data_IF_563268115516
#
_entry.id   IF_563268115516
#
_cell.length_a   1.000
_cell.length_b   1.000
_cell.length_c   1.000
_cell.angle_alpha   90.00
_cell.angle_beta   90.00
_cell.angle_gamma   90.00
#
_symmetry.space_group_name_H-M   'P 1'
#
loop_
_entity.id
_entity.type
_entity.pdbx_description
1 polymer ?
#
# COMPACT_ATOMS: atom_id res chain seq x y z
N UNK A 1 -8.69 29.80 -24.37
CA UNK A 1 -7.38 29.47 -24.67
C UNK A 1 -6.77 28.66 -24.01
N UNK A 2 -5.95 27.66 -24.49
CA UNK A 2 -4.95 26.69 -24.13
C UNK A 2 -4.89 26.14 -22.80
N UNK A 3 -5.73 24.96 -22.46
CA UNK A 3 -5.55 23.52 -21.34
C UNK A 3 -3.70 23.04 -22.12
N UNK A 4 -2.83 23.90 -21.31
CA UNK A 4 -1.73 22.89 -21.23
C UNK A 4 -2.09 21.93 -20.20
N UNK A 5 -2.38 20.74 -20.86
CA UNK A 5 -1.88 19.35 -20.69
C UNK A 5 -0.43 19.48 -20.43
N UNK A 6 -0.33 19.21 -19.12
CA UNK A 6 1.39 18.97 -18.70
C UNK A 6 1.27 17.74 -18.96
N UNK A 7 2.23 17.60 -19.64
CA UNK A 7 2.69 15.89 -19.99
C UNK A 7 2.68 15.15 -19.02
N UNK A 8 2.04 14.46 -17.96
CA UNK A 8 2.57 13.79 -17.02
C UNK A 8 3.74 13.07 -17.54
N UNK A 9 5.38 13.74 -16.30
CA UNK A 9 6.33 12.82 -16.23
C UNK A 9 6.13 11.39 -16.07
N UNK A 10 6.12 10.50 -16.91
CA UNK A 10 6.11 9.21 -16.44
C UNK A 10 7.18 8.78 -15.51
N UNK A 11 6.32 8.81 -14.49
CA UNK A 11 6.97 8.15 -13.21
C UNK A 11 7.76 7.11 -13.54
N UNK A 12 8.93 7.09 -13.04
CA UNK A 12 9.99 5.28 -12.69
C UNK A 12 10.20 4.56 -11.91
N UNK A 13 9.74 3.87 -12.18
CA UNK A 13 9.42 2.64 -10.61
C UNK A 13 10.38 2.58 -10.52
N UNK A 14 10.76 2.38 -9.28
CA UNK A 14 11.72 1.37 -8.43
C UNK A 14 11.73 0.09 -7.92
N UNK A 15 10.37 -0.32 -7.65
CA UNK A 15 10.28 -1.08 -7.17
C UNK A 15 9.76 -1.88 -8.77
N UNK A 16 10.07 -3.27 -8.97
CA UNK A 16 10.18 -3.81 -10.06
C UNK A 16 9.10 -4.98 -9.86
N UNK A 17 8.57 -6.11 -10.79
CA UNK A 17 7.39 -7.08 -10.36
C UNK A 17 8.15 -8.26 -9.13
N UNK A 18 9.87 -8.32 -9.14
CA UNK A 18 10.02 -8.94 -8.41
C UNK A 18 9.48 -8.85 -7.08
N UNK A 19 10.58 -9.83 -6.13
CA UNK A 19 10.49 -9.24 -4.30
C UNK A 19 10.83 -8.15 -4.43
N UNK A 20 9.85 -7.20 -3.32
CA UNK A 20 10.52 -5.85 -3.11
C UNK A 20 11.91 -6.17 -2.14
N UNK A 21 12.82 -5.35 -2.35
CA UNK A 21 14.09 -5.78 -1.64
C UNK A 21 14.11 -4.73 -0.70
N UNK A 22 15.63 -5.02 -0.30
CA UNK A 22 15.56 -3.57 1.68
C UNK A 22 16.73 -2.54 0.06
N UNK A 23 17.30 -2.93 -0.77
CA UNK A 23 17.93 -1.71 -1.68
C UNK A 23 16.83 -0.94 -2.28
N UNK A 24 15.75 -1.93 -2.97
CA UNK A 24 14.65 -1.07 -3.50
C UNK A 24 13.99 -0.33 -2.22
N UNK A 25 14.20 -0.29 -1.07
CA UNK A 25 13.82 0.52 0.18
C UNK A 25 14.49 1.87 0.28
N UNK A 26 15.85 1.32 0.27
CA UNK A 26 16.74 2.62 0.35
C UNK A 26 16.45 3.62 -1.35
N UNK A 27 16.61 3.06 -2.09
CA UNK A 27 16.36 3.70 -3.62
C UNK A 27 15.01 4.36 -3.54
N UNK A 28 13.80 4.30 -3.35
CA UNK A 28 13.08 4.89 -3.04
C UNK A 28 12.93 5.85 -1.93
N UNK A 29 13.85 6.10 -0.83
CA UNK A 29 14.07 7.17 -0.28
C UNK A 29 14.83 8.51 -0.70
N UNK A 30 15.85 7.77 -1.71
CA UNK A 30 16.69 8.40 -2.56
C UNK A 30 15.92 9.27 -3.54
N UNK A 31 14.70 8.22 -4.14
CA UNK A 31 13.79 8.94 -5.36
C UNK A 31 12.78 10.08 -4.31
N UNK A 32 12.69 10.05 -3.14
CA UNK A 32 11.25 10.85 -2.46
C UNK A 32 12.36 12.12 -2.10
N UNK A 33 13.18 12.07 -2.21
CA UNK A 33 14.46 12.96 -1.96
C UNK A 33 13.96 13.25 0.46
N UNK A 34 14.01 11.84 0.97
CA UNK A 34 13.47 12.05 1.84
C UNK A 34 14.64 12.11 3.18
N UNK A 35 15.06 12.84 3.88
CA UNK A 35 16.13 12.61 5.34
C UNK A 35 15.70 11.15 5.75
N UNK A 36 16.36 10.39 6.16
CA UNK A 36 16.07 8.98 6.88
C UNK A 36 14.92 8.76 7.71
N UNK A 37 14.67 9.83 8.79
CA UNK A 37 13.78 10.29 9.63
C UNK A 37 12.59 10.42 9.62
N UNK A 38 12.57 11.42 8.30
CA UNK A 38 11.06 11.20 7.48
C UNK A 38 10.65 10.21 6.80
N UNK A 39 11.91 9.81 5.81
CA UNK A 39 11.08 8.21 4.81
C UNK A 39 10.61 6.94 6.21
N UNK A 40 11.51 7.00 7.05
CA UNK A 40 11.38 5.84 8.38
C UNK A 40 9.84 6.38 8.91
N UNK A 41 10.03 7.78 9.16
CA UNK A 41 8.39 8.03 9.79
C UNK A 41 7.04 7.63 8.89
N UNK A 42 7.19 7.89 7.09
CA UNK A 42 6.40 7.98 6.45
C UNK A 42 5.73 5.98 6.01
N UNK A 43 6.88 5.30 6.02
CA UNK A 43 7.44 4.43 6.08
C UNK A 43 6.78 3.06 7.12
N UNK A 44 6.17 3.84 8.24
CA UNK A 44 6.21 3.51 9.61
C UNK A 44 7.37 2.30 10.14
N UNK A 45 8.08 3.08 9.83
CA UNK A 45 9.75 1.64 9.85
C UNK A 45 10.62 1.95 11.00
N UNK A 46 10.58 1.32 12.29
CA UNK A 46 11.38 1.84 13.49
C UNK A 46 12.99 1.46 13.25
N UNK A 47 13.70 2.20 13.51
CA UNK A 47 15.29 2.40 13.36
C UNK A 47 16.07 0.98 13.84
N UNK A 48 15.31 0.36 14.34
CA UNK A 48 16.00 -1.45 14.41
C UNK A 48 15.08 -2.17 13.29
N UNK A 49 13.80 -2.26 12.61
CA UNK A 49 13.47 -2.29 11.05
C UNK A 49 14.95 -2.50 10.18
N UNK A 50 14.90 -0.87 9.81
CA UNK A 50 15.83 -0.03 8.90
C UNK A 50 16.82 -0.96 8.90
N UNK A 51 17.98 -0.47 10.44
CA UNK A 51 18.79 -1.09 10.89
C UNK A 51 19.29 -3.39 10.05
N UNK A 52 17.99 -3.78 10.53
CA UNK A 52 18.10 -5.24 9.61
C UNK A 52 18.38 -5.15 8.36
N UNK A 53 16.91 -3.98 7.62
CA UNK A 53 17.18 -4.13 6.10
C UNK A 53 18.20 -3.51 5.95
N UNK A 54 19.24 -2.72 6.25
CA UNK A 54 20.14 -2.26 5.24
C UNK A 54 21.75 -3.12 5.92
N UNK A 55 21.45 -4.14 6.76
CA UNK A 55 22.31 -5.44 7.05
C UNK A 55 22.32 -6.22 5.69
N UNK A 56 21.78 -6.84 5.03
CA UNK A 56 21.31 -7.43 3.92
C UNK A 56 20.53 -6.84 3.15
N UNK A 57 20.75 -5.87 2.39
CA UNK A 57 19.53 -4.87 1.31
C UNK A 57 19.04 -5.68 0.20
N UNK A 58 20.14 -6.65 -0.15
CA UNK A 58 20.05 -7.44 -1.61
C UNK A 58 18.80 -8.29 -0.61
N UNK A 59 18.29 -8.68 0.12
CA UNK A 59 17.24 -9.92 0.83
C UNK A 59 15.92 -8.84 0.44
N UNK A 60 14.96 -10.27 -0.40
CA UNK A 60 13.51 -9.74 -0.20
C UNK A 60 13.07 -9.39 1.53
N UNK A 61 12.54 -8.24 0.99
CA UNK A 61 11.58 -7.56 2.66
C UNK A 61 10.36 -8.87 2.79
N UNK A 62 10.90 -9.13 4.45
CA UNK A 62 9.66 -9.81 4.63
C UNK A 62 7.94 -10.01 4.89
N UNK A 63 8.24 -8.26 5.21
CA UNK A 63 6.61 -7.61 5.50
C UNK A 63 5.66 -7.32 4.55
N UNK A 64 4.81 -7.96 4.12
CA UNK A 64 4.13 -7.84 3.18
C UNK A 64 3.36 -6.20 3.07
N UNK A 65 2.93 -5.85 4.12
CA UNK A 65 2.64 -4.41 4.30
C UNK A 65 3.70 -3.29 3.92
N UNK A 66 4.34 -3.52 4.35
CA UNK A 66 5.80 -2.97 3.55
C UNK A 66 6.16 -2.35 2.84
N UNK A 67 5.76 -3.86 1.89
CA UNK A 67 6.36 -3.92 0.62
C UNK A 67 5.42 -3.40 -0.22
N UNK A 68 4.13 -3.53 0.54
CA UNK A 68 2.75 -3.11 0.03
C UNK A 68 2.97 -1.81 -0.54
N UNK A 69 3.37 -1.06 0.89
CA UNK A 69 3.45 0.59 1.10
C UNK A 69 4.47 0.97 0.16
N UNK A 70 5.66 0.53 -0.37
CA UNK A 70 6.54 0.85 -1.03
C UNK A 70 6.29 1.03 -1.95
N UNK A 71 5.51 -0.11 -2.49
CA UNK A 71 4.58 -0.19 -4.33
C UNK A 71 3.91 1.14 -4.57
N UNK A 72 3.22 1.36 -3.39
CA UNK A 72 1.90 2.36 -3.55
C UNK A 72 2.76 3.67 -3.59
N UNK A 73 3.89 3.78 -2.75
CA UNK A 73 4.46 5.24 -2.83
C UNK A 73 5.59 5.85 -4.14
N UNK A 74 5.72 4.33 -4.41
CA UNK A 74 6.61 4.42 -5.68
C UNK A 74 5.85 4.45 -6.76
N UNK A 75 4.68 4.15 -6.87
CA UNK A 75 3.69 4.16 -8.22
C UNK A 75 2.98 5.58 -7.59
N UNK A 76 2.28 6.35 -6.61
CA UNK A 76 2.49 7.66 -6.23
C UNK A 76 2.64 8.27 -5.37
N UNK A 77 4.49 8.89 -5.17
CA UNK A 77 5.56 9.76 -5.07
C UNK A 77 4.68 11.01 -4.17
N UNK A 78 3.31 11.64 -4.91
CA UNK A 78 2.40 12.40 -4.25
C UNK A 78 2.22 12.28 -2.60
N UNK A 79 1.93 10.69 -2.36
CA UNK A 79 1.26 11.02 -1.11
C UNK A 79 1.78 11.05 0.17
N UNK A 80 2.49 11.63 0.15
CA UNK A 80 3.69 12.46 1.03
C UNK A 80 2.88 13.16 2.40
N UNK A 81 2.10 12.77 3.69
CA UNK A 81 1.41 13.00 4.43
C UNK A 81 -0.41 13.52 4.59
N UNK A 82 -1.46 12.57 5.20
CA UNK A 82 -2.72 13.01 5.95
C UNK A 82 -2.89 11.86 7.28
N UNK A 83 -3.00 11.98 8.33
CA UNK A 83 -3.79 10.88 9.29
C UNK A 83 -4.75 10.17 9.06
N UNK A 84 -4.72 8.74 9.69
CA UNK A 84 -6.35 8.13 9.04
C UNK A 84 -6.46 7.05 10.30
N UNK A 85 -7.29 5.95 9.93
CA UNK A 85 -7.81 4.85 10.74
C UNK A 85 -8.44 3.65 9.84
N UNK A 86 -8.19 2.54 9.76
CA UNK A 86 -8.24 1.65 9.20
C UNK A 86 -9.67 1.28 8.91
N UNK A 87 -10.58 1.64 9.77
CA UNK A 87 -12.23 1.31 10.10
C UNK A 87 -12.60 2.85 8.70
N UNK A 88 -12.23 4.04 8.61
CA UNK A 88 -12.28 4.95 8.01
C UNK A 88 -12.14 4.32 6.30
N UNK A 89 -11.01 3.26 5.86
CA UNK A 89 -10.62 3.05 4.83
C UNK A 89 -11.51 1.98 4.69
N UNK A 90 -11.75 1.14 5.64
CA UNK A 90 -13.10 0.38 5.41
C UNK A 90 -14.21 0.76 4.80
N UNK A 91 -14.62 1.62 5.63
CA UNK A 91 -15.89 2.83 5.31
C UNK A 91 -15.82 3.03 3.90
N UNK A 92 -14.65 3.57 3.66
CA UNK A 92 -14.41 4.21 2.11
C UNK A 92 -14.57 3.14 1.26
N UNK A 93 -14.28 1.97 1.09
CA UNK A 93 -14.03 1.33 0.25
C UNK A 93 -15.55 0.52 0.37
N UNK A 94 -16.31 0.68 1.14
CA UNK A 94 -17.98 0.74 0.86
C UNK A 94 -18.51 1.21 0.39
N UNK A 95 -18.31 2.82 0.56
CA UNK A 95 -18.76 4.18 -0.29
C UNK A 95 -18.31 3.96 -1.99
N UNK A 96 -17.42 3.51 -2.10
CA UNK A 96 -16.82 3.92 -2.98
C UNK A 96 -17.48 2.42 -4.08
N UNK A 97 -17.89 1.24 -3.48
CA UNK A 97 -18.50 0.30 -4.27
C UNK A 97 -19.94 0.55 -4.41
N UNK A 98 -20.73 1.47 -3.30
CA UNK A 98 -22.13 1.73 -3.62
C UNK A 98 -21.95 2.98 -4.78
N UNK A 99 -20.96 3.97 -4.68
CA UNK A 99 -21.38 5.03 -5.20
C UNK A 99 -20.94 4.55 -7.41
N UNK A 100 -19.94 3.62 -6.99
CA UNK A 100 -19.81 2.82 -8.38
C UNK A 100 -19.85 1.42 -8.21
N UNK A 101 -21.15 0.76 -9.16
CA UNK A 101 -21.57 -0.94 -8.71
C UNK A 101 -20.46 -1.21 -9.37
N UNK A 102 -20.21 -0.91 -11.30
CA UNK A 102 -19.44 -1.58 -11.59
C UNK A 102 -17.72 -1.87 -11.12
N UNK A 103 -17.56 -1.23 -10.22
CA UNK A 103 -16.11 -1.62 -9.50
C UNK A 103 -16.03 -2.45 -9.18
N UNK A 104 -14.80 -3.53 -10.25
CA UNK A 104 -14.96 -4.53 -9.80
C UNK A 104 -13.77 -5.03 -8.96
N UNK A 105 -14.34 -5.84 -8.06
CA UNK A 105 -13.37 -5.30 -6.40
C UNK A 105 -13.18 -7.24 -6.70
N UNK A 106 -11.72 -7.53 -5.83
CA UNK A 106 -11.81 -8.79 -6.43
C UNK A 106 -12.35 -10.10 -5.53
N UNK A 107 -12.77 -9.14 -4.17
CA UNK A 107 -13.84 -10.18 -3.26
C UNK A 107 -14.64 -8.56 -2.83
N UNK A 108 -15.96 -9.09 -1.92
CA UNK A 108 -16.95 -8.16 -1.21
C UNK A 108 -16.12 -6.86 0.02
N UNK A 109 -16.28 -5.84 -0.22
CA UNK A 109 -15.68 -4.65 0.49
C UNK A 109 -16.42 -4.96 1.79
N UNK A 110 -15.32 -5.74 2.38
CA UNK A 110 -15.46 -6.37 3.97
C UNK A 110 -14.18 -6.20 4.39
N UNK A 111 -14.41 -6.36 6.03
CA UNK A 111 -13.08 -6.18 7.03
C UNK A 111 -12.08 -7.62 6.35
N UNK A 112 -12.15 -8.23 6.06
CA UNK A 112 -11.44 -9.49 5.55
C UNK A 112 -10.86 -8.70 3.76
N UNK A 113 -11.41 -7.81 2.68
CA UNK A 113 -11.03 -7.93 1.60
C UNK A 113 -9.82 -6.59 2.37
N UNK A 114 -10.36 -5.35 3.02
CA UNK A 114 -9.03 -4.42 3.83
C UNK A 114 -8.54 -4.90 4.48
N UNK A 115 -8.66 -6.36 5.06
CA UNK A 115 -7.00 -6.86 5.79
C UNK A 115 -5.89 -7.27 4.95
N UNK A 116 -6.46 -8.09 3.94
CA UNK A 116 -5.84 -8.20 2.59
C UNK A 116 -4.73 -7.33 1.91
N UNK A 117 -5.68 -6.25 1.93
CA UNK A 117 -5.35 -5.00 1.12
C UNK A 117 -4.24 -4.36 1.88
N UNK A 118 -3.75 -4.97 3.00
CA UNK A 118 -2.98 -4.05 4.26
C UNK A 118 -2.11 -5.00 4.49
N UNK A 119 -1.83 -5.89 3.46
CA UNK A 119 -1.20 -7.01 3.57
C UNK A 119 -1.29 -8.30 5.04
N UNK A 120 -2.45 -8.11 5.65
CA UNK A 120 -2.52 -8.76 6.46
C UNK A 120 -3.83 -10.46 6.43
N UNK A 121 -3.61 -11.32 6.60
CA UNK A 121 -4.36 -12.65 6.49
C UNK A 121 -5.68 -12.22 6.42
N UNK A 122 -6.99 -12.36 5.78
CA UNK A 122 -8.26 -12.41 5.98
C UNK A 122 -9.08 -12.82 7.04
N UNK A 123 -8.32 -13.54 7.86
CA UNK A 123 -8.57 -14.63 9.00
C UNK A 123 -8.26 -13.48 10.42
N UNK A 124 -7.88 -12.83 10.34
CA UNK A 124 -7.05 -12.21 11.46
C UNK A 124 -7.37 -10.51 11.35
N UNK A 125 -7.90 -9.96 10.18
CA UNK A 125 -8.25 -8.72 9.83
C UNK A 125 -9.16 -7.89 10.75
N UNK A 126 -10.28 -8.87 11.15
CA UNK A 126 -11.42 -8.61 12.36
C UNK A 126 -10.24 -7.88 13.57
N UNK A 127 -9.45 -8.26 13.97
CA UNK A 127 -9.22 -7.69 15.29
C UNK A 127 -8.74 -5.77 15.54
N UNK A 128 -8.61 -5.78 13.99
CA UNK A 128 -7.95 -4.32 14.36
C UNK A 128 -9.02 -3.30 13.31
N UNK A 129 -10.38 -4.07 13.27
CA UNK A 129 -11.51 -3.25 13.14
C UNK A 129 -12.40 -2.86 14.66
N UNK A 130 -12.32 -4.31 15.66
CA UNK A 130 -12.77 -3.93 16.22
C UNK A 130 -12.10 -3.23 17.80
N UNK A 131 -10.84 -2.59 17.19
CA UNK A 131 -9.91 -1.93 18.38
C UNK A 131 -9.39 -2.25 19.52
N UNK A 132 -9.07 -3.80 19.40
CA UNK A 132 -8.71 -4.75 20.26
C UNK A 132 -7.25 -4.60 20.03
N UNK A 133 -6.77 -4.65 19.13
CA UNK A 133 -4.88 -4.42 18.68
C UNK A 133 -4.98 -3.34 17.62
N UNK A 134 -4.29 -2.49 17.91
CA UNK A 134 -3.43 -1.63 17.13
C UNK A 134 -2.86 -2.34 16.23
N UNK A 135 -3.05 -1.81 14.95
CA UNK A 135 -2.07 -1.68 13.64
C UNK A 135 -0.42 -1.40 13.87
N UNK A 136 0.12 -1.97 13.55
CA UNK A 136 1.82 -1.55 13.01
C UNK A 136 2.06 -0.12 12.20
N UNK A 137 2.86 0.41 13.11
CA UNK A 137 2.61 1.67 12.73
C UNK A 137 3.17 1.84 10.71
N UNK A 138 3.70 1.00 10.48
CA UNK A 138 3.85 1.02 8.84
C UNK A 138 2.51 0.62 8.02
N UNK A 139 1.72 -0.33 8.82
CA UNK A 139 0.58 -1.08 7.99
C UNK A 139 -0.77 0.87 8.57
N UNK A 140 -0.56 1.16 9.49
CA UNK A 140 -1.34 2.79 9.57
C UNK A 140 -0.96 3.57 8.60
N UNK A 141 0.33 3.63 8.45
CA UNK A 141 1.11 4.64 6.99
C UNK A 141 0.63 4.62 5.88
N UNK A 142 0.32 2.98 5.58
CA UNK A 142 -0.33 2.36 4.28
C UNK A 142 -1.25 2.86 4.07
N UNK A 143 -2.58 2.54 5.24
CA UNK A 143 -4.41 2.92 5.47
C UNK A 143 -4.07 4.46 5.37
N UNK A 144 -3.24 5.31 6.04
CA UNK A 144 -3.80 6.80 5.91
C UNK A 144 -3.13 7.23 3.87
N UNK A 145 -2.48 6.76 3.00
CA UNK A 145 -2.14 6.58 1.93
C UNK A 145 -3.22 6.60 0.80
N UNK A 146 -3.65 5.42 1.42
CA UNK A 146 -4.73 5.12 0.44
C UNK A 146 -6.35 5.56 0.88
N UNK A 147 -6.79 6.27 1.82
CA UNK A 147 -7.53 7.03 2.11
C UNK A 147 -7.34 8.55 1.27
N UNK A 148 -5.83 9.11 1.67
CA UNK A 148 -5.61 10.16 0.50
C UNK A 148 -5.90 9.81 -0.75
N UNK A 149 -5.43 8.99 -1.09
CA UNK A 149 -5.42 8.85 -2.62
C UNK A 149 -6.96 8.34 -3.54
N UNK A 150 -7.65 7.82 -1.89
CA UNK A 150 -9.21 7.92 -2.52
C UNK A 150 -10.12 8.84 -2.53
N UNK A 151 -9.58 9.88 -1.40
CA UNK A 151 -10.49 11.13 -1.33
C UNK A 151 -9.82 12.09 -2.63
N UNK A 152 -8.34 12.68 -2.81
CA UNK A 152 -8.06 13.61 -3.75
C UNK A 152 -7.99 13.12 -5.05
N UNK A 153 -8.10 12.08 -5.67
CA UNK A 153 -8.20 11.67 -6.65
C UNK A 153 -10.06 11.53 -7.48
N UNK A 154 -9.48 11.85 -8.52
CA UNK A 154 -10.84 12.52 -9.56
C UNK A 154 -11.27 11.09 -10.02
N UNK A 155 -10.60 9.73 -10.27
CA UNK A 155 -10.84 8.63 -10.22
C UNK A 155 -10.60 7.77 -9.33
N UNK A 156 -11.78 7.21 -8.36
CA UNK A 156 -10.98 7.08 -7.02
C UNK A 156 -11.65 5.10 -7.33
N UNK A 157 -12.41 5.33 -8.18
CA UNK A 157 -12.65 3.57 -8.64
C UNK A 157 -11.86 3.02 -9.08
N UNK A 158 -11.09 3.98 -10.11
CA UNK A 158 -9.92 3.38 -11.00
C UNK A 158 -8.50 2.98 -9.89
N UNK A 159 -8.23 3.91 -9.35
CA UNK A 159 -7.56 3.68 -8.46
C UNK A 159 -7.31 3.01 -7.39
N UNK A 160 -8.66 2.34 -6.86
CA UNK A 160 -8.75 1.35 -5.85
C UNK A 160 -8.24 -0.12 -6.84
N UNK A 161 -8.99 -0.48 -7.88
CA UNK A 161 -8.48 -1.13 -9.37
C UNK A 161 -7.12 -1.59 -9.15
N UNK A 162 -6.21 -0.45 -9.55
CA UNK A 162 -4.99 -0.47 -9.95
C UNK A 162 -4.43 -0.97 -8.51
N UNK A 163 -4.35 -0.46 -7.42
CA UNK A 163 -4.01 -1.18 -6.10
C UNK A 163 -4.51 -2.34 -5.92
N UNK A 164 -6.01 -3.03 -6.29
CA UNK A 164 -6.13 -4.47 -6.49
C UNK A 164 -4.82 -5.35 -7.02
N UNK A 165 -4.27 -4.78 -8.12
CA UNK A 165 -3.38 -5.09 -9.22
C UNK A 165 -1.65 -5.30 -8.61
N UNK A 166 -1.34 -3.86 -7.69
CA UNK A 166 -0.47 -4.01 -7.09
C UNK A 166 -0.19 -5.02 -5.83
N UNK A 167 -1.62 -5.65 -5.41
CA UNK A 167 -1.48 -6.34 -4.10
C UNK A 167 -1.49 -7.52 -5.16
N UNK A 168 -1.86 -7.88 -6.19
CA UNK A 168 -1.75 -9.30 -6.95
C UNK A 168 0.16 -9.51 -7.12
N UNK A 169 0.13 -8.33 -7.88
CA UNK A 169 2.09 -8.43 -8.18
C UNK A 169 2.64 -8.58 -6.97
N UNK A 170 2.32 -8.11 -5.86
CA UNK A 170 2.96 -8.48 -4.53
C UNK A 170 2.92 -9.99 -4.11
N UNK A 171 1.86 -10.77 -4.54
CA UNK A 171 1.83 -12.07 -3.84
C UNK A 171 2.22 -12.72 -5.05
N UNK A 172 2.61 -12.36 -6.24
CA UNK A 172 2.89 -13.39 -7.05
C UNK A 172 4.60 -13.40 -7.02
N UNK A 173 4.88 -11.95 -6.54
CA UNK A 173 6.37 -11.95 -6.17
C UNK A 173 6.93 -12.68 -4.92
N UNK A 174 5.69 -13.21 -4.38
CA UNK A 174 6.13 -14.35 -3.11
C UNK A 174 5.91 -15.74 -2.85
N UNK A 175 5.55 -15.69 -4.49
CA UNK A 175 5.23 -17.50 -4.93
C UNK A 175 3.89 -17.84 -5.38
N UNK A 176 2.63 -16.69 -4.39
CA UNK A 176 1.13 -17.39 -4.86
C UNK A 176 0.71 -16.97 -5.70
N UNK A 177 -0.13 -17.79 -6.70
CA UNK A 177 -0.77 -17.25 -8.04
C UNK A 177 -1.27 -16.43 -7.70
N UNK A 178 -3.12 -16.36 -6.72
CA UNK A 178 -3.59 -15.35 -6.41
C UNK A 178 -4.80 -15.21 -5.10
N UNK A 179 -3.87 -13.79 -4.51
CA UNK A 179 -4.07 -13.95 -3.16
C UNK A 179 -5.29 -13.70 -2.68
N UNK A 180 -6.48 -13.04 -3.89
CA UNK A 180 -7.53 -13.08 -3.46
C UNK A 180 -8.59 -14.42 -3.01
N UNK A 181 -8.29 -15.68 -4.09
CA UNK A 181 -8.67 -16.88 -4.03
C UNK A 181 -8.21 -17.22 -2.62
N UNK A 182 -6.77 -17.43 -2.35
CA UNK A 182 -5.92 -18.25 -1.15
C UNK A 182 -6.17 -17.09 0.31
N UNK A 183 -6.94 -15.92 0.03
CA UNK A 183 -7.09 -15.10 1.18
C UNK A 183 -6.14 -14.99 2.16
N UNK A 184 -4.74 -15.35 2.17
CA UNK A 184 -3.70 -16.02 3.14
C UNK A 184 -1.83 -14.96 2.07
N UNK A 185 -1.79 -14.23 2.84
CA UNK A 185 -0.04 -13.98 2.70
C UNK A 185 0.49 -14.84 3.09
N UNK A 186 1.68 -15.62 2.57
CA UNK A 186 2.40 -16.84 2.96
C UNK A 186 3.34 -16.19 4.31
#
# INVERSE_FOLDING_TARGET
MSRTRRRKLKNVLVTGRGPVTGEQYLKLQEKLRLELGAFQALMGVSMKEHYLITLNPEAPLADPGLCLHLRLIDEYPELVDPESSVLDLVQKVKQLKRDYPDLDLPIPPTLNLVGLMLGRNAATAPTWSSGRVTPPHKIMALVRHLLTLLEERDDPDRVLQHYCELINQEAQARGMENIFTERRWP
#
